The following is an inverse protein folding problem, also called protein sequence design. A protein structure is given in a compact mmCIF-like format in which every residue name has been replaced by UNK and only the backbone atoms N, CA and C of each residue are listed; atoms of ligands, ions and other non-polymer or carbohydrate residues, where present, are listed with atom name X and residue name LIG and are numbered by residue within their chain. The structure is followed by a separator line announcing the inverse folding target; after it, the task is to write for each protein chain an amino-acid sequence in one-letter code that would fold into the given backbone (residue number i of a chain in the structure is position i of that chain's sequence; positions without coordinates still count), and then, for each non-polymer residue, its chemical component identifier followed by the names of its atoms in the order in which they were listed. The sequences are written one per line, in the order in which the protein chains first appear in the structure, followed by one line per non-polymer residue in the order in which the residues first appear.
data_IF_514973615838
#
_entry.id   IF_514973615838
#
_cell.length_a   1.000
_cell.length_b   1.000
_cell.length_c   1.000
_cell.angle_alpha   90.00
_cell.angle_beta   90.00
_cell.angle_gamma   90.00
#
_symmetry.space_group_name_H-M   'P 1'
#
loop_
_entity.id
_entity.type
_entity.pdbx_description
1 polymer ?
#
# COMPACT_ATOMS: atom_id res chain seq x y z
N UNK A 1 11.35 8.46 -0.32
CA UNK A 1 10.67 8.40 0.83
C UNK A 1 10.28 6.59 0.76
N UNK A 2 9.01 5.89 1.54
CA UNK A 2 8.84 4.83 1.36
C UNK A 2 7.33 4.76 1.70
N UNK A 3 6.58 3.13 0.82
CA UNK A 3 5.36 3.50 0.30
C UNK A 3 5.17 2.06 0.96
N UNK A 4 4.88 1.95 2.07
CA UNK A 4 4.67 0.04 2.77
C UNK A 4 3.26 -0.18 2.23
N UNK A 5 2.92 -1.58 1.65
CA UNK A 5 1.46 -1.70 1.37
C UNK A 5 0.90 -2.89 2.51
N UNK A 6 0.02 -2.29 3.37
CA UNK A 6 -0.33 -3.75 4.66
C UNK A 6 -1.12 -4.55 3.86
N UNK A 7 -1.48 -5.59 4.03
CA UNK A 7 -2.66 -6.48 3.10
C UNK A 7 -2.94 -7.46 4.56
N UNK A 8 -4.00 -7.14 4.93
CA UNK A 8 -4.54 -8.04 6.18
C UNK A 8 -4.16 -7.48 7.30
N UNK A 9 -4.82 -8.25 7.86
CA UNK A 9 -4.19 -7.69 9.43
C UNK A 9 -3.12 -7.91 10.29
N UNK A 10 -2.39 -9.32 10.34
CA UNK A 10 -1.34 -9.01 10.38
C UNK A 10 0.00 -8.19 9.76
N UNK A 11 0.00 -7.68 8.95
CA UNK A 11 0.39 -7.04 8.02
C UNK A 11 0.21 -5.62 8.83
N UNK A 12 -1.19 -4.78 9.06
CA UNK A 12 -1.56 -4.15 9.56
C UNK A 12 -1.28 -3.30 10.58
N UNK A 13 -1.21 -4.65 11.79
CA UNK A 13 -0.67 -4.37 12.92
C UNK A 13 0.93 -3.40 13.19
N UNK A 14 1.95 -4.43 11.93
CA UNK A 14 2.79 -3.50 11.96
C UNK A 14 3.27 -1.64 11.57
N UNK A 15 2.10 -1.55 11.19
CA UNK A 15 1.79 0.02 10.65
C UNK A 15 2.79 0.90 12.12
N UNK A 16 2.09 0.02 13.13
CA UNK A 16 3.05 1.08 14.95
C UNK A 16 4.46 1.19 14.50
N UNK A 17 4.94 0.76 13.98
CA UNK A 17 6.69 0.38 13.61
C UNK A 17 6.93 1.83 12.49
N UNK A 18 5.98 2.06 11.82
CA UNK A 18 6.29 3.08 10.36
C UNK A 18 5.81 4.46 11.02
N UNK A 19 6.96 4.81 12.02
CA UNK A 19 6.96 6.27 12.70
C UNK A 19 7.08 7.62 12.13
N UNK A 20 8.29 7.12 11.36
CA UNK A 20 8.29 8.59 9.95
C UNK A 20 7.23 8.89 9.17
N UNK A 21 6.84 10.51 9.77
CA UNK A 21 5.41 10.95 8.79
C UNK A 21 5.32 11.17 7.29
N UNK A 22 6.95 11.06 7.00
CA UNK A 22 7.37 10.73 5.27
C UNK A 22 7.34 9.85 4.75
N UNK A 23 6.78 8.93 5.29
CA UNK A 23 6.26 7.51 4.30
C UNK A 23 4.94 7.66 4.25
N UNK A 24 4.46 6.66 3.74
CA UNK A 24 3.15 6.15 3.12
C UNK A 24 2.54 5.01 3.28
N UNK A 25 1.29 4.97 4.28
CA UNK A 25 1.11 3.58 5.06
C UNK A 25 -0.31 3.12 4.11
N UNK A 26 -0.48 2.20 3.16
CA UNK A 26 -1.72 1.86 2.32
C UNK A 26 -2.33 0.43 3.35
N UNK A 27 -3.28 0.63 3.66
CA UNK A 27 -4.01 -0.67 4.09
C UNK A 27 -5.38 -1.08 3.43
N UNK A 28 -5.09 -2.29 3.39
CA UNK A 28 -6.24 -3.35 2.65
C UNK A 28 -6.62 -4.64 2.91
N UNK A 29 -7.53 -4.99 3.14
CA UNK A 29 -7.61 -7.02 3.33
C UNK A 29 -6.91 -7.52 2.65
N UNK A 30 -6.43 -8.93 2.80
CA UNK A 30 -5.63 -9.25 2.11
C UNK A 30 -6.01 -9.88 0.67
N UNK A 31 -5.53 -10.50 -0.26
CA UNK A 31 -5.91 -10.79 -1.75
C UNK A 31 -6.26 -12.30 -1.86
N UNK A 32 -6.45 -12.56 -0.26
CA UNK A 32 -7.02 -14.17 -0.35
C UNK A 32 -8.23 -13.85 -0.66
N UNK A 33 -9.01 -14.93 -1.47
CA UNK A 33 -10.08 -14.96 -1.75
C UNK A 33 -11.44 -15.03 -0.16
N UNK A 34 -10.45 -15.29 0.65
CA UNK A 34 -11.71 -15.16 1.88
C UNK A 34 -11.56 -14.04 2.45
N UNK A 35 -10.64 -12.58 1.40
CA UNK A 35 -10.87 -11.54 2.43
C UNK A 35 -11.13 -10.35 1.54
N UNK A 36 -10.86 -10.95 -0.31
CA UNK A 36 -10.74 -9.63 -1.23
C UNK A 36 -11.59 -8.83 -1.22
N UNK A 37 -13.12 -9.33 -1.25
CA UNK A 37 -13.86 -8.67 -1.50
C UNK A 37 -15.09 -7.92 -0.49
N UNK A 38 -13.55 -7.86 0.59
CA UNK A 38 -14.02 -6.92 1.82
C UNK A 38 -13.09 -5.23 1.48
N UNK A 39 -12.70 -5.20 0.28
CA UNK A 39 -12.04 -3.73 0.33
C UNK A 39 -10.52 -4.42 -0.46
N UNK A 40 -10.26 -5.54 -0.47
CA UNK A 40 -8.56 -5.55 -1.22
C UNK A 40 -9.48 -4.92 -2.74
N UNK A 41 -10.13 -5.66 -3.59
CA UNK A 41 -10.51 -5.59 -4.97
C UNK A 41 -11.07 -3.79 -5.06
N UNK A 42 -10.26 -2.99 -6.06
CA UNK A 42 -10.74 -1.70 -6.18
C UNK A 42 -9.76 -0.66 -5.12
N UNK A 43 -9.07 -1.30 -4.33
CA UNK A 43 -8.15 -0.78 -3.13
C UNK A 43 -7.59 0.61 -3.95
N UNK A 44 -6.30 0.15 -5.16
CA UNK A 44 -5.83 1.02 -6.14
C UNK A 44 -4.67 1.38 -5.47
N UNK A 45 -3.73 0.46 -4.76
CA UNK A 45 -2.50 0.66 -4.08
C UNK A 45 -1.86 1.06 -5.07
N UNK A 46 -1.71 0.17 -5.62
CA UNK A 46 -0.53 0.65 -7.14
C UNK A 46 -0.40 1.91 -7.71
N UNK A 47 -1.74 2.59 -7.95
CA UNK A 47 -1.67 3.56 -8.39
C UNK A 47 -1.38 4.73 -7.85
N UNK A 48 -1.57 4.86 -6.28
CA UNK A 48 -1.42 5.26 -5.55
C UNK A 48 -0.02 5.28 -4.73
N UNK A 49 0.37 4.44 -4.64
CA UNK A 49 1.67 4.23 -4.83
C UNK A 49 2.51 5.05 -5.16
N UNK A 50 2.34 4.99 -7.00
CA UNK A 50 3.05 5.82 -7.89
C UNK A 50 2.86 7.24 -7.77
N UNK A 51 1.43 7.97 -7.42
CA UNK A 51 0.92 9.38 -7.55
C UNK A 51 2.10 9.92 -5.83
N UNK A 52 1.88 8.74 -4.99
CA UNK A 52 2.64 9.06 -3.85
C UNK A 52 4.32 9.08 -4.27
N UNK A 53 4.71 8.93 -4.57
CA UNK A 53 6.12 8.70 -5.32
C UNK A 53 6.66 9.83 -6.27
N UNK A 54 6.04 9.91 -7.37
CA UNK A 54 5.79 11.46 -8.06
C UNK A 54 5.51 12.45 -7.73
N UNK A 55 4.87 12.63 -6.31
CA UNK A 55 4.56 13.98 -5.40
C UNK A 55 5.62 13.99 -4.83
N UNK A 56 7.17 13.17 -5.05
CA UNK A 56 7.98 13.20 -3.88
C UNK A 56 8.89 13.34 -4.72
N UNK A 57 8.81 13.50 -5.52
CA UNK A 57 10.11 13.34 -7.14
C UNK A 57 10.86 12.28 -7.60
N UNK A 58 9.94 10.97 -6.63
CA UNK A 58 10.90 9.57 -6.94
C UNK A 58 10.27 9.09 -8.48
N UNK A 59 10.84 7.81 -9.19
CA UNK A 59 10.23 7.17 -10.32
C UNK A 59 9.41 6.15 -9.93
N UNK A 60 8.31 6.13 -10.48
CA UNK A 60 6.95 5.26 -10.53
C UNK A 60 7.54 3.88 -10.48
N UNK A 61 7.15 2.98 -10.21
CA UNK A 61 7.29 1.90 -10.16
C UNK A 61 7.04 0.93 -11.27
N UNK A 62 7.01 0.44 -12.67
CA UNK A 62 6.71 -0.27 -13.82
C UNK A 62 6.31 -1.54 -12.65
N UNK A 63 4.49 -1.41 -13.02
CA UNK A 63 3.91 -3.06 -12.36
C UNK A 63 3.45 -4.10 -13.66
N UNK A 64 3.89 -3.73 -14.59
CA UNK A 64 3.88 -4.82 -15.74
C UNK A 64 4.69 -5.73 -15.75
N UNK A 65 4.25 -7.16 -16.54
CA UNK A 65 4.52 -8.54 -15.92
C UNK A 65 5.10 -8.98 -16.80
#
# INVERSE_FOLDING_TARGET
PIVYMLWGTPAQTKAVMVTNPRHLVLKAPHPSPLSAYRGFFGCRHFSRCNEFLEAHGETPIDWQI
#
